data_IF_341432514397
#
_entry.id   IF_341432514397
#
_cell.length_a   1.000
_cell.length_b   1.000
_cell.length_c   1.000
_cell.angle_alpha   90.00
_cell.angle_beta   90.00
_cell.angle_gamma   90.00
#
_symmetry.space_group_name_H-M   'P 1'
#
loop_
_entity.id
_entity.type
_entity.pdbx_description
1 polymer ?
#
# COMPACT_ATOMS: atom_id res chain seq x y z
N UNK A 1 3.16 12.81 -54.44
CA UNK A 1 3.57 11.71 -54.55
C UNK A 1 4.17 10.70 -53.54
N UNK A 2 5.64 10.97 -52.93
CA UNK A 2 6.55 10.70 -52.30
C UNK A 2 5.97 11.15 -50.91
N UNK A 3 5.70 12.20 -50.45
CA UNK A 3 5.46 13.52 -49.41
C UNK A 3 4.33 12.43 -48.81
N UNK A 4 3.34 12.60 -49.63
CA UNK A 4 2.02 11.41 -49.49
C UNK A 4 1.49 10.18 -48.50
N UNK A 5 3.00 9.10 -49.19
CA UNK A 5 3.24 7.92 -48.85
C UNK A 5 4.26 7.92 -47.60
N UNK A 6 5.33 9.11 -47.02
CA UNK A 6 5.24 9.40 -46.20
C UNK A 6 4.77 9.19 -45.10
N UNK A 7 3.81 10.30 -45.20
CA UNK A 7 2.79 11.19 -44.23
C UNK A 7 1.74 10.19 -43.92
N UNK A 8 1.23 9.06 -45.07
CA UNK A 8 0.68 7.94 -44.61
C UNK A 8 1.33 6.93 -44.26
N UNK A 9 2.65 6.45 -44.39
CA UNK A 9 3.44 5.65 -43.31
C UNK A 9 3.06 5.97 -41.63
N UNK A 10 3.80 7.33 -41.62
CA UNK A 10 3.92 8.28 -40.44
C UNK A 10 2.53 7.84 -39.46
N UNK A 11 1.68 8.30 -40.34
CA UNK A 11 0.29 8.34 -39.27
C UNK A 11 -0.04 6.71 -39.10
N UNK A 12 0.05 6.00 -40.02
CA UNK A 12 -0.19 4.05 -39.92
C UNK A 12 0.91 3.87 -38.45
N UNK A 13 1.57 4.61 -38.66
CA UNK A 13 2.93 3.74 -37.76
C UNK A 13 2.22 5.01 -36.47
N UNK A 14 2.05 5.89 -36.28
CA UNK A 14 1.37 6.51 -34.95
C UNK A 14 0.26 6.01 -34.61
N UNK A 15 -1.05 5.60 -35.31
CA UNK A 15 -1.56 5.24 -35.05
C UNK A 15 -1.83 3.63 -34.52
N UNK A 16 -1.10 2.73 -34.92
CA UNK A 16 -0.57 1.57 -34.64
C UNK A 16 0.11 1.52 -33.14
N UNK A 17 0.78 2.49 -32.81
CA UNK A 17 2.22 2.48 -31.96
C UNK A 17 1.11 3.15 -30.67
N UNK A 18 0.45 4.26 -31.18
CA UNK A 18 -0.33 4.70 -29.68
C UNK A 18 -1.71 3.45 -29.38
N UNK A 19 -2.33 2.40 -30.28
CA UNK A 19 -3.01 1.51 -30.01
C UNK A 19 -2.76 0.57 -29.16
N UNK A 20 -1.31 -0.08 -29.35
CA UNK A 20 -0.19 -1.02 -28.87
C UNK A 20 0.10 -0.29 -27.75
N UNK A 21 0.43 0.74 -27.47
CA UNK A 21 0.79 1.41 -26.00
C UNK A 21 -0.43 1.69 -25.45
N UNK A 22 -1.67 1.77 -25.02
CA UNK A 22 -3.18 1.85 -25.05
C UNK A 22 -2.89 0.59 -24.93
N UNK A 23 -3.22 -0.35 -25.48
CA UNK A 23 -3.40 -1.66 -24.94
C UNK A 23 -2.46 -2.51 -23.99
N UNK A 24 -1.17 -2.21 -24.23
CA UNK A 24 -0.48 -2.96 -23.48
C UNK A 24 0.19 -2.20 -21.72
N UNK A 25 0.39 -0.83 -21.70
CA UNK A 25 0.39 0.09 -20.44
C UNK A 25 -0.33 0.57 -19.75
N UNK A 26 -1.29 1.04 -20.65
CA UNK A 26 -2.29 1.83 -19.80
C UNK A 26 -3.71 1.51 -19.35
N UNK A 27 -4.21 0.50 -20.40
CA UNK A 27 -5.00 -0.47 -19.70
C UNK A 27 -5.15 -1.23 -18.51
N UNK A 28 -4.56 -1.25 -18.16
CA UNK A 28 -4.74 -1.78 -16.42
C UNK A 28 -5.07 -0.90 -15.31
N UNK A 29 -6.48 -2.05 -14.58
CA UNK A 29 -6.88 -1.62 -13.43
C UNK A 29 -6.23 -1.80 -12.21
N UNK A 30 -6.01 -0.15 -11.21
CA UNK A 30 -5.47 -0.63 -9.94
C UNK A 30 -5.80 -0.87 -8.95
N UNK A 31 -7.61 -1.61 -9.11
CA UNK A 31 -8.31 -2.29 -7.89
C UNK A 31 -8.02 -3.67 -7.79
N UNK A 32 -7.94 -4.66 -9.47
CA UNK A 32 -7.87 -5.84 -9.32
C UNK A 32 -6.88 -6.49 -9.99
N UNK A 33 -5.82 -7.15 -9.15
CA UNK A 33 -4.68 -7.11 -9.60
C UNK A 33 -4.23 -8.62 -10.36
N UNK A 34 -4.06 -8.39 -11.72
CA UNK A 34 -4.03 -9.57 -12.26
C UNK A 34 -2.00 -9.98 -12.92
N UNK A 35 -1.81 -11.70 -12.90
CA UNK A 35 -0.57 -11.92 -13.11
C UNK A 35 -0.89 -13.21 -13.72
N UNK A 36 0.13 -13.35 -14.32
CA UNK A 36 0.19 -14.67 -15.25
C UNK A 36 0.95 -16.02 -15.01
N UNK A 37 -0.20 -16.81 -14.89
CA UNK A 37 0.45 -18.08 -14.62
C UNK A 37 1.30 -18.47 -15.44
N UNK A 38 2.04 -19.36 -15.20
CA UNK A 38 3.33 -20.40 -15.52
C UNK A 38 2.60 -20.88 -16.71
N UNK A 39 1.41 -21.35 -17.05
CA UNK A 39 0.98 -21.70 -18.70
C UNK A 39 0.54 -20.46 -19.22
N UNK A 40 0.55 -19.29 -18.77
CA UNK A 40 0.22 -17.88 -19.35
C UNK A 40 -1.11 -17.70 -19.31
N UNK A 41 -1.93 -18.61 -18.71
CA UNK A 41 -3.30 -18.29 -17.95
C UNK A 41 -3.17 -16.89 -17.35
N UNK A 42 -4.46 -16.25 -16.96
CA UNK A 42 -4.53 -15.06 -16.38
C UNK A 42 -5.07 -15.28 -15.05
N UNK A 43 -4.48 -15.25 -14.03
CA UNK A 43 -5.04 -15.02 -12.67
C UNK A 43 -5.66 -13.76 -12.18
N UNK A 44 -6.56 -13.50 -11.55
CA UNK A 44 -7.15 -12.78 -10.91
C UNK A 44 -7.34 -12.45 -9.64
N UNK A 45 -6.29 -11.81 -8.73
CA UNK A 45 -6.54 -11.38 -7.06
C UNK A 45 -7.58 -10.01 -7.07
N UNK A 46 -8.34 -10.68 -6.62
CA UNK A 46 -9.53 -9.59 -5.87
C UNK A 46 -9.38 -9.19 -4.40
N UNK A 47 -8.54 -8.67 -3.96
CA UNK A 47 -8.54 -8.96 -2.60
C UNK A 47 -8.91 -7.73 -1.92
N UNK A 48 -8.72 -6.84 -2.47
CA UNK A 48 -9.37 -5.46 -2.08
C UNK A 48 -10.73 -5.05 -1.99
N UNK A 49 -11.41 -5.56 -3.07
CA UNK A 49 -12.63 -5.85 -3.44
C UNK A 49 -13.03 -6.45 -2.23
N UNK A 50 -12.73 -7.81 -1.99
CA UNK A 50 -13.34 -8.83 -1.10
C UNK A 50 -12.86 -8.01 0.33
N UNK A 51 -11.80 -7.03 0.98
CA UNK A 51 -11.44 -6.94 1.93
C UNK A 51 -12.59 -5.48 2.59
N UNK A 52 -12.92 -4.83 1.19
CA UNK A 52 -13.58 -3.26 1.63
C UNK A 52 -14.86 -4.03 1.98
N UNK A 53 -15.39 -5.09 0.60
CA UNK A 53 -16.88 -5.54 1.32
C UNK A 53 -17.02 -6.53 2.51
N UNK A 54 -16.02 -7.08 3.15
CA UNK A 54 -15.92 -7.87 4.51
C UNK A 54 -15.94 -6.04 5.48
N UNK A 55 -15.38 -5.44 5.06
CA UNK A 55 -15.44 -3.94 6.14
C UNK A 55 -17.19 -3.48 6.17
N UNK A 56 -17.19 -3.40 4.65
CA UNK A 56 -18.88 -2.93 4.50
C UNK A 56 -20.14 -3.70 4.81
N UNK A 57 -20.01 -5.18 5.60
CA UNK A 57 -20.60 -5.60 5.75
C UNK A 57 -20.58 -6.45 7.24
N UNK A 58 -19.47 -6.43 7.52
CA UNK A 58 -19.18 -7.34 8.87
C UNK A 58 -18.86 -5.80 10.10
N UNK A 59 -19.39 -5.28 9.65
CA UNK A 59 -18.72 -3.52 11.12
C UNK A 59 -19.94 -3.04 11.21
N UNK A 60 -19.57 -2.43 12.32
CA UNK A 60 -21.21 -1.56 13.00
C UNK A 60 -20.92 -0.57 11.43
N UNK A 61 -21.97 0.40 11.37
CA UNK A 61 -22.01 1.25 10.44
C UNK A 61 -21.01 3.07 10.37
N UNK A 62 -20.87 3.18 11.95
CA UNK A 62 -20.13 4.01 12.06
C UNK A 62 -18.95 3.90 12.69
N UNK A 63 -18.90 2.59 12.46
CA UNK A 63 -16.86 2.22 12.42
C UNK A 63 -16.19 3.14 11.64
N UNK A 64 -14.70 3.39 12.62
CA UNK A 64 -13.90 4.40 12.13
C UNK A 64 -12.47 3.43 11.84
N UNK A 65 -12.52 3.91 10.23
CA UNK A 65 -11.23 2.99 9.95
C UNK A 65 -9.92 3.64 9.55
N UNK A 66 -8.68 3.35 10.22
CA UNK A 66 -7.38 4.20 10.27
C UNK A 66 -6.31 3.39 8.68
N UNK A 67 -6.17 3.75 8.12
CA UNK A 67 -5.54 3.46 6.91
C UNK A 67 -4.63 4.42 6.17
N UNK A 68 -3.36 4.37 5.61
CA UNK A 68 -2.80 5.36 4.68
C UNK A 68 -3.72 5.89 3.59
N UNK A 69 -3.27 6.78 3.86
CA UNK A 69 -4.39 8.41 2.80
C UNK A 69 -4.23 7.89 1.10
N UNK A 70 -3.49 7.25 1.05
CA UNK A 70 -3.75 6.76 -0.39
C UNK A 70 -5.39 5.89 -0.84
N UNK A 71 -5.56 5.21 0.25
CA UNK A 71 -7.12 4.29 -0.07
C UNK A 71 -8.00 5.07 0.69
N UNK A 72 -8.06 6.06 1.01
CA UNK A 72 -9.18 6.70 1.61
C UNK A 72 -10.82 6.55 1.00
N UNK A 73 -10.25 6.96 -0.25
CA UNK A 73 -11.80 6.89 -1.16
C UNK A 73 -11.87 5.83 -1.46
N UNK A 74 -10.90 4.72 -1.77
CA UNK A 74 -11.37 3.45 -1.94
C UNK A 74 -12.45 2.48 -1.08
N UNK A 75 -12.09 3.06 0.44
CA UNK A 75 -12.38 2.13 1.70
C UNK A 75 -13.77 3.07 1.88
N UNK A 76 -14.15 4.51 1.75
CA UNK A 76 -15.21 5.45 2.08
C UNK A 76 -16.46 4.69 0.70
N UNK A 77 -16.23 4.49 -0.57
CA UNK A 77 -16.83 4.15 -1.56
C UNK A 77 -17.04 2.95 -1.65
N UNK A 78 -16.40 2.01 -1.67
CA UNK A 78 -16.54 0.43 -1.31
C UNK A 78 -16.63 -0.06 -0.22
N UNK A 79 -16.20 0.13 0.69
CA UNK A 79 -16.46 -0.23 1.86
C UNK A 79 -17.37 0.66 2.71
N UNK A 80 -17.54 1.39 2.78
CA UNK A 80 -18.76 2.77 3.44
C UNK A 80 -18.58 2.76 4.61
N UNK A 81 -17.16 3.29 5.07
CA UNK A 81 -17.12 3.63 6.16
C UNK A 81 -15.99 5.03 6.86
N UNK A 82 -16.42 5.47 7.56
CA UNK A 82 -15.23 7.01 7.37
C UNK A 82 -14.19 6.34 7.83
N UNK A 83 -13.27 7.43 7.43
CA UNK A 83 -11.92 7.19 7.14
C UNK A 83 -11.30 8.09 8.27
N UNK A 84 -9.95 7.72 8.82
CA UNK A 84 -9.58 9.03 9.75
C UNK A 84 -8.47 10.01 8.48
N UNK A 85 -8.33 9.44 7.60
CA UNK A 85 -7.36 10.35 6.72
C UNK A 85 -7.63 10.14 5.67
N UNK A 86 -7.48 10.66 4.35
CA UNK A 86 -8.54 10.48 2.73
C UNK A 86 -7.17 10.92 1.41
N UNK A 87 -7.14 10.84 0.47
CA UNK A 87 -6.91 11.41 -0.38
C UNK A 87 -6.28 12.84 -0.85
N UNK A 88 -7.47 13.23 -0.08
CA UNK A 88 -7.74 15.16 -0.15
C UNK A 88 -6.51 16.12 0.40
N UNK A 89 -5.47 15.16 1.31
CA UNK A 89 -4.74 15.57 2.00
C UNK A 89 -4.00 17.17 2.21
N UNK A 90 -5.51 17.39 2.59
CA UNK A 90 -6.03 19.03 2.90
C UNK A 90 -4.99 19.21 4.46
N UNK A 91 -5.11 18.35 5.31
CA UNK A 91 -4.38 18.47 6.50
C UNK A 91 -3.32 17.77 7.27
N UNK A 92 -2.34 18.10 6.86
CA UNK A 92 -0.68 17.06 6.98
C UNK A 92 -0.58 17.04 8.34
N UNK A 93 -0.83 17.91 9.51
CA UNK A 93 -0.75 17.74 10.82
C UNK A 93 -1.49 16.05 11.06
N UNK A 94 -2.59 15.78 10.62
CA UNK A 94 -3.42 14.54 10.38
C UNK A 94 -2.77 13.40 10.01
N UNK A 95 -2.30 13.58 8.70
CA UNK A 95 -1.43 12.88 8.05
C UNK A 95 -0.60 12.30 8.87
N UNK A 96 0.25 13.42 9.39
CA UNK A 96 1.64 12.96 10.25
C UNK A 96 1.02 12.33 11.51
N UNK A 97 0.04 12.69 11.89
CA UNK A 97 -0.47 11.71 13.19
C UNK A 97 -0.71 10.10 13.22
N UNK A 98 -1.65 9.98 11.85
CA UNK A 98 -1.17 8.45 11.33
C UNK A 98 0.22 8.24 11.35
N UNK A 99 0.76 8.39 10.50
CA UNK A 99 2.12 8.59 10.14
C UNK A 99 2.65 7.82 11.18
N UNK A 100 2.50 8.61 12.69
CA UNK A 100 2.90 8.79 13.64
C UNK A 100 3.01 7.26 14.32
N UNK A 101 1.28 7.19 14.23
CA UNK A 101 1.02 5.75 15.14
C UNK A 101 1.56 4.76 14.30
N UNK A 102 1.80 4.94 13.09
CA UNK A 102 1.65 3.61 12.23
C UNK A 102 3.28 3.41 12.71
N UNK A 103 4.38 4.12 12.57
CA UNK A 103 5.66 4.01 13.08
C UNK A 103 6.04 3.94 14.23
N UNK A 104 5.08 3.92 15.46
CA UNK A 104 5.90 4.38 16.53
C UNK A 104 5.82 2.55 17.28
N UNK A 105 6.11 2.71 18.39
CA UNK A 105 5.74 1.04 19.13
C UNK A 105 4.40 0.53 19.58
N UNK A 106 3.85 0.07 19.81
CA UNK A 106 2.27 -0.79 20.02
C UNK A 106 1.98 0.32 21.16
N UNK A 107 2.63 0.52 22.42
CA UNK A 107 2.06 0.98 23.78
C UNK A 107 2.08 3.00 23.08
N UNK A 108 2.89 3.10 22.55
CA UNK A 108 2.47 4.56 22.02
C UNK A 108 1.37 4.46 21.04
N UNK A 109 1.37 3.41 19.98
CA UNK A 109 0.24 4.27 18.82
C UNK A 109 -1.25 3.72 19.23
N UNK A 110 -1.35 2.88 20.18
CA UNK A 110 -2.40 2.42 21.05
C UNK A 110 -2.91 3.89 21.44
N UNK A 111 -2.38 4.77 22.30
CA UNK A 111 -2.51 6.03 22.85
C UNK A 111 -3.43 6.67 21.51
N UNK A 112 -2.64 7.09 20.39
CA UNK A 112 -2.87 7.75 19.11
C UNK A 112 -4.00 7.32 18.79
N UNK A 113 -4.43 6.09 18.25
CA UNK A 113 -5.22 4.93 17.77
C UNK A 113 -6.26 5.54 18.74
N UNK A 114 -6.55 5.37 20.21
CA UNK A 114 -7.39 5.71 20.77
C UNK A 114 -8.09 7.19 21.63
N UNK A 115 -7.23 7.94 21.27
CA UNK A 115 -7.32 9.25 20.70
C UNK A 115 -8.07 9.76 19.67
N UNK A 116 -7.83 9.35 18.52
CA UNK A 116 -8.50 9.28 17.33
C UNK A 116 -9.93 8.48 16.99
N UNK A 117 -9.98 7.40 18.37
CA UNK A 117 -11.67 7.09 18.02
C UNK A 117 -11.60 6.10 17.15
N UNK A 118 -10.62 5.36 17.16
CA UNK A 118 -10.14 3.74 15.88
C UNK A 118 -10.85 2.99 16.01
N UNK A 119 -11.31 2.11 15.08
CA UNK A 119 -12.50 0.80 15.69
C UNK A 119 -11.51 -0.60 14.79
N UNK A 120 -10.81 0.41 13.87
CA UNK A 120 -10.24 -0.41 12.83
C UNK A 120 -9.27 -0.49 12.25
N UNK A 121 -7.80 -1.27 11.78
CA UNK A 121 -7.10 -0.59 10.97
C UNK A 121 -6.87 -1.79 9.63
N UNK A 122 -6.48 -1.08 8.51
CA UNK A 122 -6.41 -1.52 7.34
C UNK A 122 -4.87 -1.16 6.83
N UNK A 123 -4.38 -2.60 6.93
CA UNK A 123 -3.01 -2.44 5.83
C UNK A 123 -2.58 -3.47 4.74
N UNK A 124 -1.87 -2.80 4.08
CA UNK A 124 -2.12 -3.74 2.78
C UNK A 124 -0.63 -4.07 2.74
N UNK A 125 -0.49 -5.37 2.48
CA UNK A 125 0.33 -6.42 2.71
C UNK A 125 0.74 -7.23 1.12
N UNK A 126 1.44 -6.89 0.74
CA UNK A 126 2.07 -7.77 -0.67
C UNK A 126 2.86 -8.89 -0.46
N UNK A 127 3.83 -8.94 0.82
CA UNK A 127 4.33 -10.19 1.08
C UNK A 127 4.52 -11.71 0.04
N UNK A 128 2.72 -12.38 0.27
CA UNK A 128 2.70 -13.65 -0.15
C UNK A 128 2.91 -13.25 -2.05
N UNK A 129 1.81 -11.97 -2.32
CA UNK A 129 1.45 -12.62 -4.11
C UNK A 129 3.31 -11.18 -4.99
N UNK A 130 4.21 -11.01 -3.99
CA UNK A 130 4.59 -9.89 -4.78
C UNK A 130 4.64 -9.12 -5.15
N UNK A 131 3.39 -8.12 -4.53
CA UNK A 131 3.08 -6.46 -5.07
C UNK A 131 3.88 -5.50 -4.33
N UNK A 132 4.40 -4.90 -4.91
CA UNK A 132 5.08 -4.02 -4.69
C UNK A 132 4.92 -2.33 -4.27
N UNK A 133 3.48 -2.53 -4.13
CA UNK A 133 2.67 -1.11 -4.08
C UNK A 133 2.22 -1.30 -2.36
N UNK A 134 3.10 -2.34 -1.73
CA UNK A 134 2.29 -2.77 -0.52
C UNK A 134 2.70 -1.56 0.56
N UNK A 135 2.53 -1.46 1.89
CA UNK A 135 2.84 -0.24 2.99
C UNK A 135 4.45 -0.31 3.47
N UNK A 136 4.60 -1.60 3.17
CA UNK A 136 6.25 -1.95 4.00
C UNK A 136 7.04 -0.88 2.64
N UNK A 137 6.76 -0.80 1.39
CA UNK A 137 7.43 -0.25 0.88
C UNK A 137 7.22 1.55 0.90
N UNK A 138 6.06 1.71 1.41
CA UNK A 138 5.75 3.06 1.48
C UNK A 138 6.05 3.90 2.81
N UNK A 139 6.17 2.52 3.40
CA UNK A 139 6.75 3.43 5.34
C UNK A 139 8.03 4.27 5.74
N UNK A 140 8.76 3.95 4.81
CA UNK A 140 9.46 5.63 4.89
C UNK A 140 8.96 6.88 4.82
N UNK A 141 8.27 7.07 3.82
CA UNK A 141 7.27 8.08 3.50
C UNK A 141 6.27 8.33 4.69
N UNK A 142 5.70 7.39 5.63
CA UNK A 142 5.25 7.48 6.97
C UNK A 142 6.06 7.78 7.67
N UNK A 143 7.21 7.48 7.57
CA UNK A 143 8.26 8.08 9.38
C UNK A 143 8.25 9.70 8.79
N UNK A 144 8.86 9.58 7.32
CA UNK A 144 9.61 11.27 6.79
C UNK A 144 8.26 12.30 7.46
N UNK A 145 6.88 11.96 6.64
CA UNK A 145 5.68 12.91 7.10
C UNK A 145 5.66 12.86 8.45
N UNK A 146 5.60 11.77 9.03
CA UNK A 146 5.19 12.06 10.38
C UNK A 146 6.13 12.40 11.54
N UNK A 147 7.83 12.42 11.28
CA UNK A 147 9.12 12.91 11.87
C UNK A 147 8.59 14.51 11.42
N UNK A 148 8.37 14.87 10.11
CA UNK A 148 8.35 16.00 10.06
C UNK A 148 7.02 17.11 11.44
N UNK A 149 6.39 16.64 11.78
CA UNK A 149 6.00 17.63 12.50
C UNK A 149 5.95 17.06 13.60
N UNK A 150 6.57 15.63 14.28
CA UNK A 150 6.71 15.24 14.90
C UNK A 150 8.09 14.74 15.46
N UNK A 151 8.82 15.13 16.03
CA UNK A 151 10.65 15.07 16.66
C UNK A 151 10.89 14.43 17.08
N UNK A 152 9.65 13.54 17.61
CA UNK A 152 10.16 12.02 18.30
C UNK A 152 10.33 10.85 17.13
N UNK A 153 10.12 10.98 16.16
CA UNK A 153 10.10 9.91 14.92
C UNK A 153 11.70 10.31 14.20
N UNK A 154 12.52 9.83 13.85
CA UNK A 154 13.29 10.15 13.00
C UNK A 154 14.11 9.21 12.47
N UNK A 155 14.08 9.19 11.17
CA UNK A 155 14.18 8.35 9.82
C UNK A 155 15.67 7.33 9.95
N UNK A 156 17.07 8.10 10.47
CA UNK A 156 17.54 7.46 10.83
C UNK A 156 17.40 6.24 11.99
N UNK A 157 16.66 6.45 12.74
CA UNK A 157 16.19 5.33 13.65
C UNK A 157 15.63 3.99 12.89
N UNK A 158 14.86 3.48 11.81
CA UNK A 158 14.43 2.88 10.99
C UNK A 158 15.72 2.17 10.16
N UNK A 159 16.94 2.50 9.55
CA UNK A 159 18.04 2.43 8.65
C UNK A 159 19.27 1.84 9.78
N UNK A 160 19.60 0.79 8.82
CA UNK A 160 20.73 0.26 9.17
C UNK A 160 21.88 0.34 8.34
N UNK A 161 22.93 1.63 9.00
CA UNK A 161 24.36 1.68 7.93
C UNK A 161 23.74 2.41 6.89
N UNK A 162 22.59 3.29 6.72
CA UNK A 162 21.64 4.07 5.71
C UNK A 162 20.53 3.12 4.75
N UNK A 163 20.97 1.85 5.27
CA UNK A 163 20.08 0.81 4.40
C UNK A 163 18.60 0.49 5.48
N UNK A 164 17.19 0.68 4.05
CA UNK A 164 16.02 0.21 4.68
C UNK A 164 15.85 -1.71 4.61
N UNK A 165 15.83 -2.17 5.68
CA UNK A 165 15.98 -3.81 5.81
C UNK A 165 15.12 -4.10 6.04
N UNK A 166 14.56 -5.22 5.99
CA UNK A 166 13.41 -6.26 6.75
C UNK A 166 13.65 -7.27 7.39
N UNK A 167 14.88 -8.12 7.24
CA UNK A 167 15.68 -9.09 7.27
C UNK A 167 16.24 -8.81 9.33
N UNK A 168 16.47 -9.59 9.47
CA UNK A 168 17.25 -10.03 11.30
C UNK A 168 17.69 -8.57 11.20
N UNK A 169 18.78 -8.72 10.09
CA UNK A 169 19.57 -6.93 10.38
C UNK A 169 19.24 -5.75 10.59
N UNK A 170 18.12 -5.74 10.08
CA UNK A 170 16.38 -4.48 10.74
C UNK A 170 17.54 -4.37 11.34
N UNK A 171 16.99 -2.47 11.62
CA UNK A 171 16.89 -1.93 12.77
C UNK A 171 15.76 -2.10 13.67
N UNK A 172 16.27 -2.27 15.00
CA UNK A 172 15.48 -2.68 15.98
C UNK A 172 14.07 -2.12 16.40
N UNK A 173 14.01 -0.48 16.21
CA UNK A 173 12.80 0.14 15.43
C UNK A 173 12.05 -0.20 14.45
N UNK A 174 12.73 -0.15 13.38
CA UNK A 174 12.03 -1.34 12.56
C UNK A 174 10.91 -2.11 12.82
N UNK A 175 11.96 -3.10 13.35
CA UNK A 175 11.41 -4.68 13.59
C UNK A 175 10.08 -4.79 14.79
N UNK A 176 10.14 -3.57 16.02
CA UNK A 176 9.23 -3.41 16.80
C UNK A 176 8.32 -2.51 16.34
N UNK A 177 8.27 -1.50 15.70
CA UNK A 177 7.17 -0.62 14.98
C UNK A 177 5.60 -1.63 14.74
N UNK A 178 4.71 -0.81 14.73
CA UNK A 178 3.17 -0.77 14.75
C UNK A 178 2.97 -1.79 13.37
N UNK A 179 3.52 -1.09 12.08
CA UNK A 179 3.35 -1.22 10.95
C UNK A 179 4.00 -3.07 10.59
N UNK A 180 5.17 -2.93 10.68
CA UNK A 180 6.05 -3.93 10.91
C UNK A 180 5.12 -5.45 11.62
N UNK A 181 5.18 -5.40 12.93
CA UNK A 181 4.29 -6.39 13.44
C UNK A 181 2.89 -6.33 12.81
N UNK A 182 1.50 -5.42 12.84
CA UNK A 182 0.96 -5.54 11.76
C UNK A 182 0.70 -6.69 10.82
N UNK A 183 1.82 -6.32 9.35
CA UNK A 183 2.10 -6.32 8.01
C UNK A 183 2.52 -7.83 8.78
N UNK A 184 3.47 -8.49 9.04
CA UNK A 184 4.43 -9.51 9.08
C UNK A 184 3.59 -10.41 10.41
N UNK A 185 2.57 -10.15 10.92
CA UNK A 185 1.71 -11.44 11.93
C UNK A 185 1.18 -12.68 11.54
N UNK A 186 2.00 -13.56 12.52
CA UNK A 186 2.35 -15.26 12.20
C UNK A 186 2.70 -15.22 10.39
N UNK A 187 3.59 -14.44 9.92
CA UNK A 187 3.61 -14.21 8.39
C UNK A 187 5.12 -15.71 8.25
N UNK A 188 6.11 -15.90 9.34
CA UNK A 188 6.91 -16.73 9.78
C UNK A 188 6.63 -17.78 9.69
N UNK A 189 5.43 -18.32 9.54
CA UNK A 189 4.67 -19.66 9.82
C UNK A 189 4.28 -20.19 8.23
N UNK A 190 4.43 -19.18 7.66
CA UNK A 190 3.98 -19.36 6.05
C UNK A 190 4.96 -20.14 5.21
N UNK A 191 4.57 -20.73 4.57
CA UNK A 191 5.40 -21.16 3.38
C UNK A 191 5.51 -20.60 1.76
N UNK A 192 5.71 -19.54 1.49
CA UNK A 192 5.80 -18.96 0.62
C UNK A 192 6.21 -19.42 -0.60
N UNK A 193 7.27 -19.89 -0.81
CA UNK A 193 8.09 -20.12 -1.80
C UNK A 193 8.79 -21.78 -1.61
N UNK A 194 8.64 -22.92 -2.99
CA UNK A 194 8.91 -24.31 -2.39
C UNK A 194 10.97 -24.09 -2.13
N UNK A 195 11.14 -24.88 -1.30
CA UNK A 195 13.12 -24.69 -0.92
C UNK A 195 13.83 -23.76 -0.25
N UNK A 196 12.49 -22.55 0.35
CA UNK A 196 13.11 -21.46 1.13
C UNK A 196 12.32 -22.01 1.99
N UNK A 197 13.08 -21.11 3.27
CA UNK A 197 12.64 -21.29 4.61
C UNK A 197 11.37 -20.47 4.36
N UNK A 198 10.68 -20.89 5.48
CA UNK A 198 8.93 -19.96 5.88
C UNK A 198 9.24 -18.73 6.43
N UNK A 199 8.38 -17.27 6.22
CA UNK A 199 8.81 -16.21 5.85
C UNK A 199 9.57 -15.90 4.96
#
# INVERSE_FOLDING_TARGET
IALLFGAFYLLSRYATHCTWVTSEAYSSPSIVLAARGAHGNRVIFDDYREAYFWLRQNTPQDAKVMSWWDYGYQITAMGNRTVIVDNNTWNNTHIATVGRAMSSYEDEAIEIIRSLDVDYVLVVFGGVTGYSSDDINKFLWMVRIGGGVFPVIKEPDYLVNGEYRVDKGAAPKMLNCLMYKLCYYRFGEMMTEYGKPPG
#
